data_IF_148532368966
#
_entry.id   IF_148532368966
#
_cell.length_a   1.000
_cell.length_b   1.000
_cell.length_c   1.000
_cell.angle_alpha   90.00
_cell.angle_beta   90.00
_cell.angle_gamma   90.00
#
_symmetry.space_group_name_H-M   'P 1'
#
loop_
_entity.id
_entity.type
_entity.pdbx_description
1 polymer ?
#
# COMPACT_ATOMS: atom_id res chain seq x y z
N UNK A 1 10.23 -0.86 9.39
CA UNK A 1 9.54 -2.15 9.51
C UNK A 1 9.32 -3.03 7.83
N UNK A 2 9.94 -4.12 8.05
CA UNK A 2 10.20 -5.05 6.76
C UNK A 2 9.40 -5.62 6.66
N UNK A 3 8.18 -5.80 5.83
CA UNK A 3 7.18 -6.72 5.17
C UNK A 3 7.44 -7.97 4.20
N UNK A 4 6.92 -8.70 4.44
CA UNK A 4 7.08 -9.75 3.12
C UNK A 4 5.26 -10.34 3.10
N UNK A 5 5.25 -11.02 1.38
CA UNK A 5 4.41 -11.22 1.11
C UNK A 5 4.06 -12.86 1.28
N UNK A 6 2.87 -13.80 1.26
CA UNK A 6 2.95 -14.72 1.78
C UNK A 6 4.05 -15.66 0.85
N UNK A 7 4.20 -15.48 -0.38
CA UNK A 7 4.98 -16.80 -1.15
C UNK A 7 6.19 -16.32 -0.47
N UNK A 8 6.79 -15.02 0.18
CA UNK A 8 8.23 -15.13 0.39
C UNK A 8 8.41 -14.92 1.91
N UNK A 9 7.43 -15.32 2.71
CA UNK A 9 7.44 -16.03 3.98
C UNK A 9 8.06 -17.11 4.29
N UNK A 10 8.74 -17.67 4.65
CA UNK A 10 9.64 -18.41 5.72
C UNK A 10 9.36 -18.71 7.32
N UNK A 11 8.34 -19.25 7.95
CA UNK A 11 7.88 -19.60 9.36
C UNK A 11 9.35 -19.57 9.99
N UNK A 12 10.46 -20.91 9.89
CA UNK A 12 11.29 -20.94 10.27
C UNK A 12 12.33 -20.19 10.26
N UNK A 13 12.50 -19.18 9.56
CA UNK A 13 13.84 -17.87 9.55
C UNK A 13 13.30 -16.89 9.86
N UNK A 14 11.74 -16.12 9.87
CA UNK A 14 11.02 -15.41 10.16
C UNK A 14 11.08 -15.65 11.39
N UNK A 15 11.29 -15.86 12.43
CA UNK A 15 11.27 -15.55 13.74
C UNK A 15 10.44 -14.51 14.45
N UNK A 16 9.80 -14.08 15.17
CA UNK A 16 8.89 -13.22 15.55
C UNK A 16 8.16 -11.89 14.55
N UNK A 17 7.83 -12.37 13.54
CA UNK A 17 7.11 -12.20 12.19
C UNK A 17 5.47 -12.25 12.61
N UNK A 18 5.08 -11.13 12.60
CA UNK A 18 3.18 -10.77 12.88
C UNK A 18 3.14 -10.86 11.43
N UNK A 19 1.76 -12.27 11.53
CA UNK A 19 1.10 -11.82 10.33
C UNK A 19 -0.32 -11.16 10.35
N UNK A 20 -0.16 -10.64 9.36
CA UNK A 20 -1.00 -9.78 9.06
C UNK A 20 -2.68 -9.96 7.77
N UNK A 21 -3.72 -9.93 8.00
CA UNK A 21 -4.52 -10.62 6.81
C UNK A 21 -5.12 -9.18 6.55
N UNK A 22 -4.94 -8.69 5.17
CA UNK A 22 -6.12 -7.44 5.43
C UNK A 22 -7.64 -7.78 4.80
N UNK A 23 -7.82 -8.87 4.40
CA UNK A 23 -9.53 -8.94 3.94
C UNK A 23 -10.27 -7.56 4.66
N UNK A 24 -10.08 -7.82 6.15
CA UNK A 24 -10.86 -7.33 6.94
C UNK A 24 -10.72 -5.98 6.98
N UNK A 25 -9.97 -5.16 6.48
CA UNK A 25 -9.28 -3.69 6.98
C UNK A 25 -10.16 -3.14 5.93
N UNK A 26 -10.44 -2.07 6.76
CA UNK A 26 -10.89 -0.51 5.49
C UNK A 26 -9.91 -0.19 4.33
N UNK A 27 -10.22 0.21 3.55
CA UNK A 27 -9.15 0.53 2.12
C UNK A 27 -8.42 1.79 3.16
N UNK A 28 -8.51 2.70 4.03
CA UNK A 28 -7.24 3.31 4.19
C UNK A 28 -6.27 2.45 4.47
N UNK A 29 -6.32 1.82 5.43
CA UNK A 29 -5.35 0.92 5.78
C UNK A 29 -4.68 0.08 5.17
N UNK A 30 -5.25 -0.51 3.81
CA UNK A 30 -5.31 -1.59 2.63
C UNK A 30 -4.02 -0.88 2.41
N UNK A 31 -4.75 0.62 1.90
CA UNK A 31 -3.09 1.57 0.74
C UNK A 31 -2.30 1.31 1.58
N UNK A 32 -2.20 1.80 2.99
CA UNK A 32 -0.99 2.19 3.47
C UNK A 32 -0.41 1.09 3.70
N UNK A 33 -0.79 0.31 3.99
CA UNK A 33 0.19 -1.50 4.41
C UNK A 33 0.89 -1.62 3.24
N UNK A 34 0.14 -1.66 1.63
CA UNK A 34 1.12 -2.40 -0.13
C UNK A 34 1.74 -1.48 0.18
N UNK A 35 1.69 -0.12 0.24
CA UNK A 35 2.88 1.08 0.19
C UNK A 35 3.73 1.34 1.14
N UNK A 36 3.49 0.34 2.11
CA UNK A 36 4.90 -0.05 3.19
C UNK A 36 5.53 -1.56 2.97
N UNK A 37 5.22 -2.35 2.00
CA UNK A 37 5.15 -3.41 1.33
C UNK A 37 6.19 -2.89 -0.21
N UNK A 38 5.37 -2.26 -0.99
CA UNK A 38 6.54 -1.81 -2.18
C UNK A 38 7.41 -0.77 -1.74
N UNK A 39 7.65 -0.30 -0.64
CA UNK A 39 9.07 0.48 -0.29
C UNK A 39 8.83 2.06 -0.32
N UNK A 40 7.24 1.82 -0.71
CA UNK A 40 7.39 3.55 -1.46
C UNK A 40 6.67 4.47 -0.29
N UNK A 41 7.51 5.57 -0.62
CA UNK A 41 7.42 6.73 0.45
C UNK A 41 5.68 7.64 0.05
N UNK A 42 5.20 8.36 0.52
CA UNK A 42 3.82 9.27 0.63
C UNK A 42 3.76 9.83 -0.47
N UNK A 43 5.17 10.37 -0.76
CA UNK A 43 4.87 11.97 -1.91
C UNK A 43 5.05 10.55 -3.30
N UNK A 44 5.92 9.54 -3.13
CA UNK A 44 5.86 8.71 -4.37
C UNK A 44 4.00 7.88 -4.59
N UNK A 45 3.57 7.48 -3.71
CA UNK A 45 2.27 7.08 -3.31
C UNK A 45 1.21 8.06 -4.49
N UNK A 46 1.32 9.79 -4.32
CA UNK A 46 0.97 11.07 -4.64
C UNK A 46 0.91 11.29 -5.49
N UNK A 47 2.33 10.61 -6.61
CA UNK A 47 2.35 10.37 -8.12
C UNK A 47 1.32 9.46 -8.43
N UNK A 48 1.95 7.94 -7.99
CA UNK A 48 1.21 7.29 -8.87
C UNK A 48 -0.34 7.41 -8.80
N UNK A 49 -1.46 7.81 -7.91
CA UNK A 49 -2.75 8.36 -7.52
C UNK A 49 -3.05 9.41 -8.22
N UNK A 50 -2.11 10.63 -8.64
CA UNK A 50 -2.55 11.39 -9.01
C UNK A 50 -3.20 12.52 -7.79
N UNK A 51 -2.40 12.47 -6.76
CA UNK A 51 -3.17 13.56 -5.76
C UNK A 51 -2.11 14.44 -5.47
N UNK A 52 -1.27 14.76 -6.49
CA UNK A 52 -0.26 15.93 -6.47
C UNK A 52 0.75 15.57 -5.31
N UNK A 53 0.69 15.86 -4.06
CA UNK A 53 1.48 16.08 -2.88
C UNK A 53 1.10 14.85 -1.64
N UNK A 54 2.32 14.62 -0.70
CA UNK A 54 1.85 13.72 0.25
C UNK A 54 1.35 13.60 1.16
N UNK A 55 0.58 15.12 1.72
CA UNK A 55 -0.26 15.34 2.76
C UNK A 55 -1.71 15.14 2.35
N UNK A 56 -1.96 14.50 1.23
CA UNK A 56 -3.00 14.25 0.92
C UNK A 56 -3.20 12.47 0.67
N UNK A 57 -1.80 11.97 0.63
CA UNK A 57 -1.78 10.54 0.64
C UNK A 57 -1.89 10.38 2.15
N UNK A 58 -1.97 11.24 3.35
CA UNK A 58 -1.49 10.67 4.29
C UNK A 58 -2.88 10.96 5.10
N UNK A 59 -3.73 12.07 4.63
CA UNK A 59 -5.35 12.05 4.78
C UNK A 59 -6.16 10.66 4.11
N UNK A 60 -5.74 10.51 3.19
CA UNK A 60 -6.09 9.49 2.93
C UNK A 60 -5.59 7.78 3.88
N UNK A 61 -4.53 7.87 4.26
CA UNK A 61 -4.26 6.96 4.88
C UNK A 61 -4.75 6.84 6.40
N UNK A 62 -5.33 7.55 6.83
CA UNK A 62 -5.90 8.52 7.96
C UNK A 62 -7.68 7.98 8.04
N UNK A 63 -7.92 7.71 6.81
CA UNK A 63 -9.86 7.11 6.69
C UNK A 63 -10.63 8.39 5.68
N UNK A 64 -9.35 9.59 5.34
CA UNK A 64 -10.45 10.44 4.63
C UNK A 64 -10.54 10.11 3.22
N UNK A 65 -10.82 9.12 2.55
CA UNK A 65 -10.46 8.95 1.08
C UNK A 65 -11.81 9.59 0.31
N UNK A 66 -10.77 10.70 -0.61
CA UNK A 66 -11.41 11.23 -1.83
C UNK A 66 -12.40 10.25 -2.46
N UNK A 67 -13.72 10.60 -3.25
CA UNK A 67 -14.55 9.98 -3.89
C UNK A 67 -14.07 9.62 -5.23
N UNK A 68 -13.38 10.78 -5.42
CA UNK A 68 -13.05 10.99 -7.09
C UNK A 68 -11.58 10.00 -7.36
N UNK A 69 -10.91 9.76 -6.39
CA UNK A 69 -10.01 8.73 -6.36
C UNK A 69 -9.77 6.94 -6.40
N UNK A 70 -11.52 6.45 -6.07
CA UNK A 70 -11.52 5.05 -5.49
C UNK A 70 -10.92 4.28 -6.50
N UNK A 71 -11.49 4.73 -7.87
CA UNK A 71 -11.67 3.55 -8.59
C UNK A 71 -9.70 3.68 -9.02
N UNK A 72 -8.81 4.85 -8.95
CA UNK A 72 -7.59 4.37 -9.00
C UNK A 72 -7.11 4.00 -7.60
N UNK A 73 -7.39 4.20 -6.63
CA UNK A 73 -7.27 3.37 -5.17
C UNK A 73 -7.31 2.06 -5.93
N UNK A 74 -8.74 1.73 -6.00
CA UNK A 74 -8.69 0.28 -6.03
C UNK A 74 -7.68 -0.57 -7.78
N UNK A 75 -7.45 0.05 -8.63
CA UNK A 75 -6.62 -0.36 -9.62
C UNK A 75 -5.32 -0.54 -8.76
N UNK A 76 -4.69 0.55 -7.93
CA UNK A 76 -3.32 0.58 -6.96
C UNK A 76 -3.53 -0.56 -6.31
N UNK A 77 -4.58 -1.04 -5.51
CA UNK A 77 -4.82 -2.16 -4.47
C UNK A 77 -4.59 -3.56 -5.24
N UNK A 78 -5.57 -3.41 -6.29
CA UNK A 78 -6.04 -5.04 -6.64
C UNK A 78 -5.19 -5.03 -8.19
N UNK A 79 -5.34 -4.22 -8.92
CA UNK A 79 -4.62 -4.33 -10.39
C UNK A 79 -3.09 -4.17 -10.89
N UNK A 80 -2.55 -3.59 -10.09
CA UNK A 80 -1.62 -3.09 -10.10
C UNK A 80 -0.22 -3.47 -9.10
N UNK A 81 1.09 -4.08 -9.52
CA UNK A 81 2.24 -3.70 -8.49
C UNK A 81 3.51 -3.16 -8.56
N UNK A 82 3.63 -2.08 -7.46
CA UNK A 82 4.87 -1.47 -7.86
C UNK A 82 6.10 -1.60 -6.80
N UNK A 83 7.33 -1.28 -7.87
CA UNK A 83 8.83 -1.69 -6.88
C UNK A 83 9.54 -0.47 -6.80
N UNK A 84 9.51 0.05 -5.90
CA UNK A 84 10.83 1.44 -6.11
C UNK A 84 10.14 2.62 -6.98
N UNK A 85 8.67 2.56 -6.94
CA UNK A 85 7.71 3.54 -7.90
C UNK A 85 7.62 3.23 -8.80
N UNK A 86 7.74 2.30 -9.71
CA UNK A 86 7.82 1.78 -10.83
C UNK A 86 6.91 0.41 -10.86
N UNK A 87 5.77 0.21 -12.00
CA UNK A 87 4.70 -0.10 -12.57
C UNK A 87 5.72 -1.86 -13.09
N UNK A 88 5.17 -2.57 -12.17
CA UNK A 88 6.37 -4.35 -12.51
C UNK A 88 4.87 -4.87 -13.34
N UNK A 89 5.42 -5.70 -14.31
CA UNK A 89 4.78 -6.31 -14.83
C UNK A 89 4.69 -8.00 -14.92
#
# INVERSE_FOLDING_TARGET
MKFSTWDNFNPKEHKNTTIVIADDLPLHKKVRMKRLIEGLSQQKLAEILGLEYAPRVCTLESGKVPPLYVERIEQYLYEEDYSNGELVK
#
